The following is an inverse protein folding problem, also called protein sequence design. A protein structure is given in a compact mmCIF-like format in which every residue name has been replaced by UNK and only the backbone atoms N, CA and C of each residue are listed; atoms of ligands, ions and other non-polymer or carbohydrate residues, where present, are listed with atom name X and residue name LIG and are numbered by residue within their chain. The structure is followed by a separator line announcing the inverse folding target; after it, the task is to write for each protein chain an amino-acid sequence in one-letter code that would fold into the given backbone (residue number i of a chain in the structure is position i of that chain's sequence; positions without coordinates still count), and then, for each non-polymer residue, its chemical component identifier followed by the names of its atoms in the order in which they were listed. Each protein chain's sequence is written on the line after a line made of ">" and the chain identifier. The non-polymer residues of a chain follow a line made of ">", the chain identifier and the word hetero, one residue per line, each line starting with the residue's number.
data_IF_647846730347
#
_entry.id   IF_647846730347
#
_cell.length_a   1.000
_cell.length_b   1.000
_cell.length_c   1.000
_cell.angle_alpha   90.00
_cell.angle_beta   90.00
_cell.angle_gamma   90.00
#
_symmetry.space_group_name_H-M   'P 1'
#
loop_
_entity.id
_entity.type
_entity.pdbx_description
1 polymer ?
#
# COMPACT_ATOMS: atom_id res chain seq x y z
N UNK A 1 -13.66 7.32 18.24
CA UNK A 1 -13.52 6.02 18.39
C UNK A 1 -12.09 5.78 17.09
N UNK A 2 -11.23 5.25 17.35
CA UNK A 2 -10.48 4.58 16.26
C UNK A 2 -10.79 2.77 16.11
N UNK A 3 -11.01 3.06 15.02
CA UNK A 3 -11.22 1.80 14.47
C UNK A 3 -10.28 1.25 13.68
N UNK A 4 -9.11 0.07 14.42
CA UNK A 4 -7.57 -0.29 14.29
C UNK A 4 -8.25 -1.20 13.41
N UNK A 5 -7.37 -2.00 12.86
CA UNK A 5 -7.74 -2.64 11.56
C UNK A 5 -5.64 -4.21 10.87
N UNK A 6 -6.31 -4.80 10.42
CA UNK A 6 -4.43 -5.30 9.95
C UNK A 6 -4.07 -4.23 8.94
N UNK A 7 -2.64 -4.21 9.21
CA UNK A 7 -2.59 -3.40 8.11
C UNK A 7 -2.52 -3.99 6.60
N UNK A 8 -2.41 -5.44 6.01
CA UNK A 8 -2.61 -6.20 5.32
C UNK A 8 -4.03 -6.40 4.35
N UNK A 9 -4.70 -5.69 5.19
CA UNK A 9 -6.28 -5.58 4.42
C UNK A 9 -5.83 -4.42 2.92
N UNK A 10 -4.73 -3.47 3.34
CA UNK A 10 -4.53 -2.27 2.56
C UNK A 10 -2.90 -2.52 1.40
N UNK A 11 -2.82 -4.28 1.57
CA UNK A 11 -1.57 -4.46 0.96
C UNK A 11 -1.56 -4.59 -0.74
N UNK A 12 -2.71 -4.20 -1.08
CA UNK A 12 -2.93 -3.86 -2.31
C UNK A 12 -2.58 -2.45 -2.98
N UNK A 13 -2.02 -1.51 -2.23
CA UNK A 13 -1.61 -0.84 -2.72
C UNK A 13 -0.08 -0.97 -2.94
N UNK A 14 0.39 -1.83 -2.97
CA UNK A 14 2.15 -2.22 -2.96
C UNK A 14 2.06 -2.86 -4.37
N UNK A 15 2.91 -2.93 -5.34
CA UNK A 15 3.42 -3.53 -6.19
C UNK A 15 4.22 -4.98 -5.50
N UNK A 16 4.62 -4.86 -4.63
CA UNK A 16 5.08 -6.26 -3.75
C UNK A 16 4.71 -5.65 -2.34
N UNK A 17 3.36 -6.15 -2.44
CA UNK A 17 3.21 -6.22 -0.74
C UNK A 17 3.89 -7.55 -0.06
N UNK A 18 4.06 -6.86 1.30
CA UNK A 18 4.67 -7.86 2.60
C UNK A 18 3.76 -7.84 3.70
N UNK A 19 3.76 -9.24 3.81
CA UNK A 19 2.44 -9.26 4.98
C UNK A 19 3.26 -8.39 6.76
N UNK A 20 2.84 -7.86 6.98
CA UNK A 20 2.72 -6.83 8.25
C UNK A 20 1.23 -7.39 9.53
N UNK A 21 1.42 -8.75 9.74
CA UNK A 21 0.37 -9.00 10.51
C UNK A 21 0.47 -8.37 12.22
N UNK A 22 1.47 -7.90 12.35
CA UNK A 22 1.64 -7.13 14.21
C UNK A 22 1.10 -5.43 13.58
N UNK A 23 1.65 -4.83 12.80
CA UNK A 23 0.86 -3.84 12.34
C UNK A 23 -0.44 -3.08 12.29
N UNK A 24 -1.37 -2.40 13.24
CA UNK A 24 -2.54 -1.90 13.18
C UNK A 24 -2.52 -0.78 12.75
N UNK A 25 -3.76 -0.39 11.55
CA UNK A 25 -3.87 1.13 11.39
C UNK A 25 -5.06 1.61 11.33
N UNK A 26 -5.73 3.21 11.34
CA UNK A 26 -6.93 3.37 11.55
C UNK A 26 -7.19 3.09 10.01
N UNK A 27 -8.61 2.78 10.26
CA UNK A 27 -9.61 2.01 9.40
C UNK A 27 -10.14 3.49 8.42
N UNK A 28 -10.38 4.23 8.86
CA UNK A 28 -11.51 5.78 8.71
C UNK A 28 -10.72 6.21 7.82
N UNK A 29 -8.92 6.56 8.22
CA UNK A 29 -7.90 7.12 7.82
C UNK A 29 -7.63 6.56 6.23
N UNK A 30 -7.14 5.61 6.76
CA UNK A 30 -6.54 4.33 5.35
C UNK A 30 -7.96 4.48 4.45
N UNK A 31 -8.89 4.21 4.59
CA UNK A 31 -10.45 4.23 3.44
C UNK A 31 -10.31 5.68 2.42
N UNK A 32 -10.29 6.82 3.60
CA UNK A 32 -10.46 8.11 2.88
C UNK A 32 -9.15 8.14 2.19
N UNK A 33 -8.20 8.31 2.22
CA UNK A 33 -6.71 7.90 1.56
C UNK A 33 -6.83 7.10 0.14
N UNK A 34 -7.88 5.56 0.13
CA UNK A 34 -8.08 4.97 -0.97
C UNK A 34 -8.95 5.60 -1.82
N UNK A 35 -9.84 6.41 -1.29
CA UNK A 35 -11.06 7.06 -1.84
C UNK A 35 -10.36 8.56 -2.67
N UNK A 36 -9.36 9.45 -2.05
CA UNK A 36 -8.58 10.33 -2.92
C UNK A 36 -7.91 9.78 -3.92
N UNK A 37 -7.23 8.58 -3.98
CA UNK A 37 -6.15 8.12 -4.83
C UNK A 37 -6.88 7.73 -6.16
N UNK A 38 -6.33 7.79 -7.40
CA UNK A 38 -6.56 7.08 -8.68
C UNK A 38 -7.05 5.85 -8.65
N UNK A 39 -7.91 5.25 -9.65
CA UNK A 39 -7.96 3.55 -9.78
C UNK A 39 -7.17 3.25 -10.48
N UNK A 40 -6.47 2.44 -9.74
CA UNK A 40 -5.05 1.53 -10.43
C UNK A 40 -3.92 1.94 -9.79
N UNK A 41 -4.19 2.91 -8.93
CA UNK A 41 -2.92 3.55 -8.43
C UNK A 41 -1.70 2.35 -7.11
N UNK A 42 -0.52 1.84 -7.41
CA UNK A 42 -0.24 1.47 -6.84
C UNK A 42 1.70 1.92 -5.96
N UNK A 43 1.92 1.55 -4.94
CA UNK A 43 3.51 1.95 -4.47
C UNK A 43 4.34 0.76 -4.92
N UNK A 44 5.95 1.08 -5.00
CA UNK A 44 6.10 2.07 -5.87
C UNK A 44 5.00 2.06 -7.00
N UNK A 45 5.11 3.47 -7.91
CA UNK A 45 4.90 3.10 -9.08
C UNK A 45 5.63 1.92 -10.49
N UNK A 46 4.87 1.89 -11.80
CA UNK A 46 5.80 0.48 -12.31
C UNK A 46 6.90 1.84 -13.02
N UNK A 47 6.87 2.78 -13.44
CA UNK A 47 8.53 3.53 -13.92
C UNK A 47 9.68 3.35 -12.46
N UNK A 48 9.25 3.67 -11.30
CA UNK A 48 9.70 3.80 -10.24
C UNK A 48 10.53 2.23 -9.89
N UNK A 49 9.24 0.89 -10.16
CA UNK A 49 9.70 -0.19 -9.84
C UNK A 49 10.62 -0.54 -11.42
N UNK A 50 10.48 -0.16 -12.15
CA UNK A 50 11.37 -0.23 -13.76
C UNK A 50 12.70 0.22 -13.15
N UNK A 51 12.60 0.83 -12.51
CA UNK A 51 14.40 1.88 -12.08
C UNK A 51 14.95 1.15 -11.10
N UNK A 52 14.29 0.73 -9.94
CA UNK A 52 14.51 -0.10 -8.96
C UNK A 52 15.03 -1.60 -9.25
N UNK A 53 14.54 -1.81 -10.21
CA UNK A 53 14.65 -3.05 -10.62
C UNK A 53 16.07 -3.55 -11.35
N UNK A 54 16.50 -2.67 -12.59
CA UNK A 54 17.22 -2.11 -12.93
C UNK A 54 18.78 -2.71 -13.15
N UNK A 55 19.04 -2.39 -11.56
CA UNK A 55 20.19 -2.38 -11.29
C UNK A 55 20.91 -3.84 -10.72
N UNK A 56 20.13 -4.80 -10.97
CA UNK A 56 20.06 -6.44 -10.42
C UNK A 56 20.49 -6.96 -11.96
N UNK A 57 20.86 -6.38 -12.72
CA UNK A 57 21.38 -7.23 -14.07
C UNK A 57 22.62 -6.93 -14.61
#
# INVERSE_FOLDING_TARGET
>A
MTLLVPSDLYNRWFTTPVSTAHIEVDYVVMNELMRKLPKGYVFPDPATMHILTSENN
#
